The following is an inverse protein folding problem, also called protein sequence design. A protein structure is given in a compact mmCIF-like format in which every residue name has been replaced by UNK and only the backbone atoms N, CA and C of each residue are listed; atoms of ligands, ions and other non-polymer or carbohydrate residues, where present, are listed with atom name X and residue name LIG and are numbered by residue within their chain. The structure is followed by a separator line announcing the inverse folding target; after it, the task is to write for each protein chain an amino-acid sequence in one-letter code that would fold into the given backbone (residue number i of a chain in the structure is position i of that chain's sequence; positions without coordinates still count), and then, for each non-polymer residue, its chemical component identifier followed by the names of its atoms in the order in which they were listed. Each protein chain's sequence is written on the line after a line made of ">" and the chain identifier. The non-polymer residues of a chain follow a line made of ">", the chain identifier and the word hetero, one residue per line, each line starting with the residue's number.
data_IF_833794972748
#
_entry.id   IF_833794972748
#
_cell.length_a   1.000
_cell.length_b   1.000
_cell.length_c   1.000
_cell.angle_alpha   90.00
_cell.angle_beta   90.00
_cell.angle_gamma   90.00
#
_symmetry.space_group_name_H-M   'P 1'
#
loop_
_entity.id
_entity.type
_entity.pdbx_description
1 polymer ?
#
# COMPACT_ATOMS: atom_id res chain seq x y z
N UNK A 1 -8.11 -4.84 9.13
CA UNK A 1 -9.29 -5.58 8.64
C UNK A 1 -9.29 -5.85 7.42
N UNK A 2 -8.74 -6.65 7.17
CA UNK A 2 -9.46 -7.61 5.62
C UNK A 2 -10.66 -7.75 5.20
N UNK A 3 -11.81 -7.06 4.46
CA UNK A 3 -12.98 -7.59 4.65
C UNK A 3 -12.82 -8.81 3.30
N UNK A 4 -13.40 -9.88 4.23
CA UNK A 4 -13.82 -11.39 3.05
C UNK A 4 -15.01 -11.28 2.91
N UNK A 5 -15.59 -11.24 2.14
CA UNK A 5 -17.07 -11.38 1.34
C UNK A 5 -17.21 -13.15 2.21
N UNK A 6 -18.76 -12.84 2.76
CA UNK A 6 -19.00 -14.32 2.93
C UNK A 6 -19.03 -15.37 2.12
N UNK A 7 -19.68 -15.22 1.00
CA UNK A 7 -19.18 -16.29 0.02
C UNK A 7 -18.19 -16.72 -0.60
N UNK A 8 -17.09 -15.69 0.30
CA UNK A 8 -15.20 -16.06 -0.01
C UNK A 8 -15.20 -17.39 1.14
N UNK A 9 -15.98 -17.97 2.38
CA UNK A 9 -15.69 -19.28 2.97
C UNK A 9 -15.82 -20.36 2.81
N UNK A 10 -17.39 -20.74 1.52
CA UNK A 10 -18.18 -21.68 1.55
C UNK A 10 -16.70 -22.28 0.84
N UNK A 11 -16.59 -23.77 1.05
CA UNK A 11 -15.80 -24.26 -0.02
C UNK A 11 -14.31 -24.31 0.21
N UNK A 12 -14.07 -23.41 1.25
CA UNK A 12 -12.25 -23.39 0.95
C UNK A 12 -11.67 -23.51 2.74
N UNK A 13 -10.98 -24.03 2.54
CA UNK A 13 -9.80 -24.00 3.24
C UNK A 13 -9.32 -22.60 4.13
N UNK A 14 -8.62 -22.78 4.93
CA UNK A 14 -8.57 -21.54 6.03
C UNK A 14 -6.81 -20.87 5.22
N UNK A 15 -6.14 -21.65 4.41
CA UNK A 15 -5.37 -21.24 3.54
C UNK A 15 -5.39 -20.39 2.19
N UNK A 16 -6.89 -20.82 1.61
CA UNK A 16 -7.49 -20.21 0.36
C UNK A 16 -8.36 -19.16 0.66
N UNK A 17 -8.96 -19.21 1.86
CA UNK A 17 -9.85 -18.27 2.31
C UNK A 17 -8.24 -16.65 2.58
N UNK A 18 -7.14 -17.51 3.03
CA UNK A 18 -6.66 -16.20 3.43
C UNK A 18 -5.97 -15.77 1.97
N UNK A 19 -5.53 -16.38 0.98
CA UNK A 19 -5.45 -15.92 -0.36
C UNK A 19 -6.60 -15.35 -1.00
N UNK A 20 -7.30 -15.57 -1.02
CA UNK A 20 -8.75 -14.92 -1.58
C UNK A 20 -9.18 -13.51 -0.76
N UNK A 21 -8.15 -13.65 0.34
CA UNK A 21 -8.45 -12.33 1.09
C UNK A 21 -7.74 -11.17 1.07
N UNK A 22 -6.04 -11.80 0.33
CA UNK A 22 -5.30 -10.91 0.24
C UNK A 22 -5.46 -10.64 -1.18
N UNK A 23 -6.35 -11.37 -2.46
CA UNK A 23 -6.57 -10.66 -3.85
C UNK A 23 -7.75 -9.93 -3.44
N UNK A 24 -8.78 -10.00 -3.06
CA UNK A 24 -9.74 -9.42 -2.56
C UNK A 24 -9.80 -7.95 -2.26
N UNK A 25 -8.32 -7.77 -0.96
CA UNK A 25 -7.74 -6.37 -0.39
C UNK A 25 -6.89 -5.60 -1.69
N UNK A 26 -6.18 -6.37 -2.29
CA UNK A 26 -5.60 -6.19 -3.33
C UNK A 26 -6.63 -5.11 -4.57
N UNK A 27 -7.46 -5.66 -5.09
CA UNK A 27 -8.49 -5.10 -5.63
C UNK A 27 -9.38 -3.93 -5.25
N UNK A 28 -9.61 -4.21 -3.70
CA UNK A 28 -10.61 -3.31 -3.12
C UNK A 28 -9.61 -2.25 -2.86
N UNK A 29 -8.09 -2.23 -3.34
CA UNK A 29 -7.08 -1.05 -2.36
C UNK A 29 -7.32 -1.10 -4.08
N UNK A 30 -7.07 -1.09 -5.25
CA UNK A 30 -6.96 -0.50 -6.62
C UNK A 30 -8.42 0.14 -6.78
N UNK A 31 -9.30 -0.34 -6.62
CA UNK A 31 -10.45 0.35 -6.96
C UNK A 31 -10.70 1.97 -6.12
N UNK A 32 -10.58 2.20 -4.83
CA UNK A 32 -10.30 2.69 -3.91
C UNK A 32 -9.10 3.95 -4.27
N UNK A 33 -7.85 3.29 -4.46
CA UNK A 33 -7.16 4.42 -5.23
C UNK A 33 -7.04 5.07 -6.53
N UNK A 34 -8.13 4.53 -7.29
CA UNK A 34 -8.51 5.42 -8.26
C UNK A 34 -10.05 6.21 -7.82
N UNK A 35 -10.12 6.37 -6.76
CA UNK A 35 -11.28 7.39 -5.94
C UNK A 35 -12.45 6.35 -6.54
N UNK A 36 -12.92 5.11 -6.66
CA UNK A 36 -14.08 4.63 -6.85
C UNK A 36 -14.39 3.69 -5.62
N UNK A 37 -15.65 3.42 -5.26
CA UNK A 37 -15.78 2.70 -4.51
C UNK A 37 -15.93 1.37 -4.42
N UNK A 38 -15.47 -0.03 -4.50
CA UNK A 38 -15.39 -1.41 -4.83
C UNK A 38 -17.21 -1.73 -4.68
N UNK A 39 -17.83 -1.42 -3.56
CA UNK A 39 -18.94 -1.85 -3.27
C UNK A 39 -20.14 -1.36 -4.29
N UNK A 40 -19.94 0.08 -4.29
CA UNK A 40 -21.20 0.82 -4.90
C UNK A 40 -20.85 1.84 -6.08
N UNK A 41 -19.63 1.70 -6.79
CA UNK A 41 -19.11 2.73 -7.40
C UNK A 41 -19.25 3.61 -7.63
N UNK A 42 -19.55 4.40 -6.11
CA UNK A 42 -19.63 5.70 -6.11
C UNK A 42 -18.03 6.54 -5.56
N UNK A 43 -17.97 7.84 -5.79
CA UNK A 43 -16.82 8.57 -5.49
C UNK A 43 -16.45 8.27 -4.11
N UNK A 44 -14.78 8.50 -4.22
CA UNK A 44 -13.98 8.14 -2.65
C UNK A 44 -13.40 9.34 -2.57
N UNK A 45 -13.71 9.66 -1.43
CA UNK A 45 -11.95 10.96 -1.04
C UNK A 45 -11.55 10.09 -0.02
N UNK A 46 -10.48 10.47 0.02
CA UNK A 46 -9.19 10.10 0.58
C UNK A 46 -8.57 11.24 1.59
N UNK A 47 -8.00 10.62 2.47
CA UNK A 47 -7.00 11.37 3.02
C UNK A 47 -5.77 10.92 3.88
N UNK A 48 -4.97 11.68 4.28
CA UNK A 48 -3.52 10.94 4.92
C UNK A 48 -3.61 11.52 6.31
N UNK A 49 -2.90 10.26 7.28
CA UNK A 49 -2.81 11.12 8.96
C UNK A 49 -1.58 10.50 9.17
N UNK A 50 -0.89 11.41 9.94
CA UNK A 50 0.58 11.26 10.08
C UNK A 50 0.71 11.36 11.39
N UNK A 51 1.46 10.60 12.16
CA UNK A 51 2.35 10.71 13.33
C UNK A 51 3.21 11.20 13.40
N UNK A 52 3.40 12.82 14.14
CA UNK A 52 4.35 13.71 14.07
C UNK A 52 5.45 13.25 14.70
N UNK A 53 5.53 12.41 15.45
CA UNK A 53 6.24 11.86 16.97
C UNK A 53 6.80 10.33 16.22
N UNK A 54 6.64 9.59 15.08
CA UNK A 54 6.98 8.37 14.91
C UNK A 54 7.89 8.38 14.56
N UNK A 55 8.17 6.82 15.73
CA UNK A 55 9.84 6.27 15.89
C UNK A 55 9.38 4.65 15.41
N UNK A 56 9.38 4.35 14.79
CA UNK A 56 9.19 2.74 14.73
C UNK A 56 10.26 1.64 14.75
N UNK A 57 11.90 1.79 15.36
CA UNK A 57 13.10 1.39 15.42
C UNK A 57 13.15 0.29 15.90
N UNK A 58 12.00 -0.34 16.93
CA UNK A 58 11.81 -1.50 17.16
C UNK A 58 10.76 -1.95 17.29
N UNK A 59 10.38 -1.75 15.67
CA UNK A 59 9.08 -2.81 15.29
C UNK A 59 7.99 -1.98 15.01
N UNK A 60 7.30 -1.25 16.29
CA UNK A 60 6.34 -0.64 16.32
C UNK A 60 6.67 1.05 16.93
N UNK A 61 6.18 2.17 16.10
CA UNK A 61 5.78 3.15 16.87
C UNK A 61 4.77 3.68 18.69
N UNK A 62 5.45 3.31 19.73
CA UNK A 62 5.05 3.68 21.16
C UNK A 62 3.41 5.00 20.89
N UNK A 63 3.36 5.51 20.05
CA UNK A 63 2.68 6.73 19.87
C UNK A 63 1.56 6.32 19.21
N UNK A 64 1.38 5.48 17.94
CA UNK A 64 0.14 4.95 17.39
C UNK A 64 0.40 4.15 16.84
N UNK A 65 0.89 2.86 17.57
CA UNK A 65 1.07 1.23 17.86
C UNK A 65 1.32 1.01 16.00
N UNK A 66 1.37 2.07 15.33
CA UNK A 66 2.04 1.39 13.62
C UNK A 66 3.38 0.87 13.48
N UNK A 67 3.42 0.34 12.51
CA UNK A 67 5.13 0.39 11.90
C UNK A 67 4.85 1.77 10.91
N UNK A 68 4.34 1.98 9.97
CA UNK A 68 4.33 3.12 9.29
C UNK A 68 3.39 4.45 10.30
N UNK A 69 4.41 5.63 9.73
CA UNK A 69 3.79 6.60 10.71
C UNK A 69 2.59 7.41 9.47
N UNK A 70 2.60 6.96 8.71
CA UNK A 70 1.63 7.46 7.56
C UNK A 70 0.32 6.84 6.92
N UNK A 71 -0.94 7.10 7.43
CA UNK A 71 -1.88 5.93 7.22
C UNK A 71 -2.85 6.31 5.59
N UNK A 72 -3.49 5.86 4.78
CA UNK A 72 -4.18 6.55 4.07
C UNK A 72 -5.36 5.98 4.15
N UNK A 73 -6.49 7.00 3.87
CA UNK A 73 -7.81 6.76 4.26
C UNK A 73 -8.57 6.70 3.16
N UNK A 74 -9.86 6.22 2.63
CA UNK A 74 -10.68 5.78 1.39
C UNK A 74 -11.93 5.61 2.14
N UNK A 75 -12.71 6.92 1.86
CA UNK A 75 -14.28 6.74 2.09
C UNK A 75 -15.32 6.95 1.43
N UNK A 76 -16.22 6.14 1.19
CA UNK A 76 -17.26 6.48 0.09
C UNK A 76 -18.33 7.95 0.55
N UNK A 77 -18.70 8.33 -0.33
CA UNK A 77 -19.08 9.37 -0.06
C UNK A 77 -20.77 9.28 -0.41
N UNK A 78 -21.52 8.08 -0.21
CA UNK A 78 -22.52 7.37 -1.47
C UNK A 78 -23.05 6.37 0.19
N UNK A 79 -21.67 5.35 0.66
CA UNK A 79 -22.68 4.33 1.16
C UNK A 79 -21.66 3.59 2.54
N UNK A 80 -21.52 2.86 3.44
CA UNK A 80 -20.26 3.28 4.33
C UNK A 80 -19.50 2.17 4.25
N UNK A 81 -19.01 2.43 2.99
CA UNK A 81 -17.35 2.28 2.81
C UNK A 81 -15.95 2.67 3.26
N UNK A 82 -15.22 2.15 4.31
CA UNK A 82 -14.47 2.74 4.68
C UNK A 82 -13.08 1.98 4.58
N UNK A 83 -11.85 2.48 4.43
CA UNK A 83 -10.41 1.29 4.37
C UNK A 83 -9.84 2.55 4.99
N UNK A 84 -8.85 1.87 5.90
CA UNK A 84 -7.82 2.15 6.19
C UNK A 84 -6.39 1.35 6.07
N UNK A 85 -5.21 1.60 5.54
CA UNK A 85 -4.05 1.49 5.13
C UNK A 85 -2.90 2.33 5.01
N UNK A 86 -1.87 1.44 5.48
CA UNK A 86 -0.42 2.59 4.67
C UNK A 86 -0.49 2.81 3.58
N UNK A 87 0.36 4.41 3.33
CA UNK A 87 0.39 4.44 2.16
C UNK A 87 1.13 3.54 0.99
N UNK A 88 1.98 3.04 1.35
CA UNK A 88 2.45 2.03 0.47
C UNK A 88 1.50 1.22 0.08
N UNK A 89 0.23 1.06 0.62
CA UNK A 89 -0.52 -0.02 -0.39
C UNK A 89 -0.98 0.69 -1.35
N UNK A 90 -1.83 2.06 -1.40
CA UNK A 90 -1.89 2.68 -2.21
C UNK A 90 -1.01 3.28 -3.55
N UNK A 91 0.16 2.63 -2.90
CA UNK A 91 1.35 3.00 -4.29
C UNK A 91 1.47 1.65 -4.94
N UNK A 92 1.25 0.49 -4.31
CA UNK A 92 1.15 -0.84 -5.07
C UNK A 92 0.01 -0.90 -5.83
N UNK A 93 -1.23 0.30 -6.10
CA UNK A 93 -1.88 0.62 -7.14
C UNK A 93 -1.39 1.52 -8.26
N UNK A 94 -0.06 1.81 -8.31
CA UNK A 94 0.25 3.21 -9.56
C UNK A 94 0.53 2.17 -10.45
N UNK A 95 0.87 2.98 -11.36
CA UNK A 95 1.30 2.53 -12.89
C UNK A 95 2.97 2.13 -12.42
N UNK A 96 3.93 2.60 -11.86
CA UNK A 96 5.16 2.72 -11.35
C UNK A 96 5.67 1.56 -10.69
N UNK A 97 4.95 1.55 -9.73
CA UNK A 97 5.06 0.31 -8.48
C UNK A 97 4.80 -1.04 -9.32
N UNK A 98 3.52 -0.87 -9.93
CA UNK A 98 2.64 -2.50 -10.73
C UNK A 98 3.88 -2.69 -11.89
N UNK A 99 4.24 -1.48 -12.77
CA UNK A 99 5.41 -2.22 -13.59
C UNK A 99 6.25 -2.70 -12.89
N UNK A 100 7.35 -1.97 -12.26
CA UNK A 100 8.64 -2.27 -11.25
C UNK A 100 8.02 -4.05 -10.90
N UNK A 101 6.69 -4.15 -10.03
CA UNK A 101 6.62 -5.67 -9.88
C UNK A 101 6.64 -6.29 -11.23
N UNK A 102 5.76 -6.25 -12.55
CA UNK A 102 5.82 -6.96 -13.34
C UNK A 102 7.18 -7.19 -13.78
N UNK A 103 7.94 -6.46 -14.36
CA UNK A 103 9.34 -6.79 -14.82
C UNK A 103 10.19 -7.17 -14.10
N UNK A 104 10.05 -7.56 -12.34
CA UNK A 104 10.72 -8.59 -12.01
C UNK A 104 9.29 -9.68 -11.70
N UNK A 105 8.65 -10.30 -12.90
CA UNK A 105 7.48 -11.37 -13.06
C UNK A 105 6.75 -11.49 -11.72
N UNK A 106 6.68 -9.95 -11.05
CA UNK A 106 5.77 -10.20 -10.01
C UNK A 106 4.45 -10.13 -10.23
N UNK A 107 3.55 -10.70 -9.81
CA UNK A 107 1.81 -10.42 -9.96
C UNK A 107 1.57 -9.35 -9.07
N UNK A 108 1.03 -8.11 -9.49
CA UNK A 108 1.20 -7.45 -8.34
C UNK A 108 -0.63 -7.57 -7.68
N UNK A 109 -0.86 -8.19 -7.48
CA UNK A 109 -2.49 -8.59 -7.15
C UNK A 109 -3.16 -10.32 -6.85
N UNK A 110 -1.67 -11.52 -7.28
CA UNK A 110 -1.42 -12.12 -7.04
C UNK A 110 -1.26 -13.00 -5.16
N UNK A 111 -1.95 -13.64 -4.90
CA UNK A 111 -1.80 -14.00 -3.52
C UNK A 111 -0.19 -14.79 -3.09
N UNK A 112 0.65 -14.18 -3.05
CA UNK A 112 1.52 -15.10 -2.21
C UNK A 112 3.35 -14.19 -2.86
N UNK A 113 3.41 -13.29 -4.05
CA UNK A 113 4.83 -13.18 -4.57
C UNK A 113 5.52 -11.91 -4.32
N UNK A 114 4.73 -10.88 -3.70
CA UNK A 114 5.26 -9.59 -3.00
C UNK A 114 3.89 -8.99 -1.45
N UNK A 115 4.79 -8.53 -0.61
CA UNK A 115 3.72 -8.24 0.38
C UNK A 115 3.71 -6.60 0.44
N UNK A 116 3.34 -5.52 -0.04
CA UNK A 116 3.86 -3.95 -0.32
C UNK A 116 4.15 -3.45 0.95
N UNK A 117 4.24 -4.10 2.28
CA UNK A 117 4.28 -3.52 3.46
C UNK A 117 5.93 -4.19 3.89
N UNK A 118 6.44 -5.44 3.24
CA UNK A 118 7.21 -6.10 3.54
C UNK A 118 8.16 -5.38 3.43
N UNK A 119 8.49 -5.30 1.87
CA UNK A 119 9.79 -4.61 1.36
C UNK A 119 9.69 -2.91 0.99
N UNK A 120 8.99 -2.18 1.87
CA UNK A 120 8.67 -1.03 2.41
C UNK A 120 9.45 0.05 3.07
N UNK A 121 10.69 0.76 2.91
CA UNK A 121 10.93 1.73 3.91
C UNK A 121 9.82 2.92 3.32
N UNK A 122 9.67 3.24 4.60
CA UNK A 122 8.86 4.62 4.41
C UNK A 122 10.06 5.99 5.34
N UNK A 123 9.94 6.84 4.81
CA UNK A 123 10.85 8.36 4.91
C UNK A 123 9.64 9.37 4.88
N UNK A 124 9.17 9.88 6.22
CA UNK A 124 8.40 11.19 6.19
C UNK A 124 8.92 12.25 5.99
N UNK A 125 9.11 13.12 4.87
CA UNK A 125 10.17 14.44 4.38
C UNK A 125 9.39 15.39 4.88
N UNK A 126 7.86 15.54 5.08
CA UNK A 126 6.84 16.33 5.45
C UNK A 126 5.44 16.57 6.10
N UNK A 127 5.52 16.94 7.29
CA UNK A 127 3.83 16.49 7.57
C UNK A 127 3.15 17.44 7.44
N UNK A 128 3.02 18.74 6.72
CA UNK A 128 1.87 19.49 6.31
C UNK A 128 3.00 20.37 5.29
N UNK A 129 2.61 20.88 4.29
CA UNK A 129 2.21 19.74 3.43
C UNK A 129 2.47 18.36 3.72
N UNK A 130 1.58 17.50 3.20
CA UNK A 130 2.46 15.93 3.65
C UNK A 130 2.97 15.64 2.33
N UNK A 131 4.56 15.06 2.34
CA UNK A 131 5.65 14.32 1.60
C UNK A 131 5.80 13.16 2.11
N UNK A 132 6.25 12.20 1.56
CA UNK A 132 6.95 11.00 2.10
C UNK A 132 7.45 10.20 0.65
N UNK A 133 8.64 10.21 1.27
CA UNK A 133 9.36 9.11 0.39
C UNK A 133 9.06 7.64 0.44
N UNK A 134 8.57 6.33 -0.18
CA UNK A 134 8.88 4.89 0.08
C UNK A 134 9.68 4.85 -1.05
N UNK A 135 10.67 3.64 -0.67
CA UNK A 135 11.71 2.54 -1.52
C UNK A 135 10.99 1.05 -1.07
N UNK A 136 10.45 0.76 -2.81
CA UNK A 136 10.05 -0.43 -2.70
C UNK A 136 11.14 -1.35 -3.40
N UNK A 137 11.88 -2.28 -2.86
CA UNK A 137 13.09 -2.88 -3.41
C UNK A 137 12.74 -4.76 -3.58
N UNK A 138 12.88 -5.05 -4.89
CA UNK A 138 12.66 -6.15 -5.32
C UNK A 138 14.09 -6.81 -6.25
N UNK A 139 14.45 -7.92 -5.74
CA UNK A 139 15.93 -8.88 -5.70
C UNK A 139 17.39 -7.58 -5.58
N UNK A 140 17.63 -7.21 -6.54
CA UNK A 140 18.98 -5.87 -6.61
C UNK A 140 18.33 -4.55 -7.25
N UNK A 141 17.30 -4.40 -7.17
CA UNK A 141 16.64 -3.05 -7.83
C UNK A 141 15.53 -2.54 -6.62
N UNK A 142 15.79 -1.19 -6.39
CA UNK A 142 15.28 -0.39 -5.62
C UNK A 142 14.08 1.08 -6.73
N UNK A 143 12.77 0.60 -6.41
CA UNK A 143 11.79 2.03 -6.78
C UNK A 143 11.90 3.09 -5.85
N UNK A 144 12.14 4.18 -5.98
CA UNK A 144 11.85 5.16 -5.19
C UNK A 144 10.45 6.31 -5.30
N UNK A 145 9.79 6.42 -4.53
CA UNK A 145 8.70 6.97 -5.10
C UNK A 145 8.79 8.14 -3.86
N UNK A 146 8.25 9.80 -4.94
CA UNK A 146 7.73 10.63 -3.43
C UNK A 146 6.43 10.97 -3.73
N UNK A 147 6.04 11.26 -2.82
CA UNK A 147 4.27 11.16 -2.71
C UNK A 147 3.95 12.45 -1.94
N UNK A 148 2.68 13.18 -2.54
CA UNK A 148 2.05 14.50 -1.73
C UNK A 148 0.33 13.52 -0.84
N UNK A 149 -0.04 14.93 -0.22
CA UNK A 149 -1.31 14.55 0.53
C UNK A 149 -2.36 14.21 -0.11
N UNK A 150 -2.63 13.89 -1.48
CA UNK A 150 -3.51 13.28 -2.26
C UNK A 150 -3.38 12.03 -2.94
N UNK A 151 -2.02 11.42 -1.90
CA UNK A 151 -1.09 10.72 -2.98
C UNK A 151 -1.02 10.37 -3.88
N UNK A 152 -0.58 11.61 -4.58
CA UNK A 152 -0.19 11.41 -6.32
C UNK A 152 1.82 11.17 -6.07
N UNK A 153 1.78 10.48 -7.05
CA UNK A 153 3.08 10.47 -7.26
C UNK A 153 4.12 11.33 -7.58
N UNK A 154 4.85 12.32 -7.21
CA UNK A 154 5.68 13.79 -7.49
C UNK A 154 6.75 13.29 -7.85
N UNK A 155 7.55 12.41 -7.38
CA UNK A 155 8.92 12.08 -7.92
C UNK A 155 9.20 10.22 -7.57
N UNK A 156 9.84 10.25 -8.65
CA UNK A 156 10.45 8.75 -8.80
C UNK A 156 12.27 8.65 -9.27
N UNK A 157 12.75 7.16 -8.69
CA UNK A 157 13.99 7.25 -8.58
C UNK A 157 14.19 5.56 -8.57
N UNK A 158 15.10 4.99 -9.41
CA UNK A 158 15.23 3.93 -9.79
C UNK A 158 16.78 3.81 -9.77
N UNK A 159 17.27 2.47 -8.84
CA UNK A 159 18.85 2.34 -8.39
C UNK A 159 18.99 1.15 -8.60
N UNK A 160 19.68 0.54 -9.23
CA UNK A 160 20.39 -0.40 -9.25
C UNK A 160 21.80 -0.91 -8.11
N UNK A 161 21.38 -1.78 -7.17
CA UNK A 161 21.90 -2.12 -6.09
C UNK A 161 23.37 -2.57 -7.38
N UNK A 162 24.33 -1.76 -7.16
CA UNK A 162 25.87 -2.25 -7.77
C UNK A 162 26.34 -3.42 -6.98
N UNK A 163 26.41 -4.81 -7.62
CA UNK A 163 26.50 -6.16 -6.81
C UNK A 163 27.97 -6.01 -6.50
N UNK A 164 27.93 -5.58 -4.86
CA UNK A 164 29.60 -5.57 -4.31
C UNK A 164 29.93 -6.71 -4.56
N UNK A 165 30.71 -7.28 -5.85
CA UNK A 165 31.77 -8.11 -5.62
C UNK A 165 33.06 -7.75 -4.43
N UNK A 166 32.48 -9.15 -3.52
CA UNK A 166 33.97 -9.36 -2.88
C UNK A 166 34.07 -10.57 -2.85
#
# INVERSE_FOLDING_TARGET
>A
YRPLPPAAIEGRTAAEMHDASKTWTALTVHAAGRRICPRCSGRVDRSVEVCESHDASEGTCDRCERRFGAIASATCTNCVFDIRTGVAAYLGTTTEVMGHLIDHGIDPIAPGEFHPYAAVEEKIVSHRPFEARYAFSVDDETLTLTVDEDLSVVDIMSEEVAGGSC
#
